data_IF_380134303320
#
_entry.id   IF_380134303320
#
_cell.length_a   1.000
_cell.length_b   1.000
_cell.length_c   1.000
_cell.angle_alpha   90.00
_cell.angle_beta   90.00
_cell.angle_gamma   90.00
#
_symmetry.space_group_name_H-M   'P 1'
#
loop_
_entity.id
_entity.type
_entity.pdbx_description
1 polymer ?
#
# COMPACT_ATOMS: atom_id res chain seq x y z
N UNK A 1 29.78 46.56 -18.24
CA UNK A 1 29.79 45.63 -16.85
C UNK A 1 28.54 45.41 -15.83
N UNK A 2 28.04 44.05 -15.91
CA UNK A 2 27.09 43.22 -15.86
C UNK A 2 27.52 42.81 -14.18
N UNK A 3 27.38 43.26 -12.82
CA UNK A 3 27.57 42.93 -11.76
C UNK A 3 26.47 41.56 -11.21
N UNK A 4 26.87 40.23 -11.36
CA UNK A 4 26.25 39.15 -10.97
C UNK A 4 26.32 38.96 -9.34
N UNK A 5 25.49 39.74 -8.68
CA UNK A 5 25.36 39.13 -7.70
C UNK A 5 24.57 37.73 -7.13
N UNK A 6 25.37 36.80 -6.68
CA UNK A 6 25.11 35.49 -6.43
C UNK A 6 24.90 35.40 -5.40
N UNK A 7 23.72 35.14 -5.12
CA UNK A 7 22.96 34.72 -3.59
C UNK A 7 23.06 33.30 -3.50
N UNK A 8 24.13 33.00 -2.48
CA UNK A 8 24.47 31.85 -1.52
C UNK A 8 22.95 31.47 -0.87
N UNK A 9 22.26 30.86 -1.63
CA UNK A 9 20.93 30.19 -0.64
C UNK A 9 21.69 29.25 0.27
N UNK A 10 22.10 29.32 2.15
CA UNK A 10 22.26 29.06 3.13
C UNK A 10 21.40 28.25 3.17
N UNK A 11 21.59 26.70 2.28
CA UNK A 11 19.98 25.72 3.24
C UNK A 11 20.18 25.66 4.87
N UNK A 12 18.95 26.17 5.23
CA UNK A 12 19.22 26.36 6.85
C UNK A 12 18.67 24.04 7.12
N UNK A 13 20.08 24.11 7.83
CA UNK A 13 20.14 22.37 8.32
C UNK A 13 19.38 22.19 9.57
N UNK A 14 17.96 21.59 9.83
CA UNK A 14 17.17 21.84 11.13
C UNK A 14 17.69 20.44 11.96
N UNK A 15 17.92 20.25 12.65
CA UNK A 15 18.71 19.31 13.87
C UNK A 15 17.40 18.81 14.71
N UNK A 16 16.86 17.37 14.87
CA UNK A 16 15.89 17.05 15.95
C UNK A 16 16.95 17.17 17.28
N UNK A 17 16.70 18.14 18.20
CA UNK A 17 17.36 18.11 19.58
C UNK A 17 16.59 17.23 20.33
N UNK A 18 17.62 16.10 20.67
CA UNK A 18 17.05 15.22 21.82
C UNK A 18 16.93 15.49 22.85
N UNK A 19 15.60 15.95 23.46
CA UNK A 19 15.13 16.67 24.76
C UNK A 19 14.10 15.58 25.37
N UNK A 20 15.04 14.80 26.45
CA UNK A 20 14.31 13.91 27.38
C UNK A 20 13.24 14.80 27.92
N UNK A 21 12.04 13.71 27.58
CA UNK A 21 11.02 14.52 27.92
C UNK A 21 10.39 12.94 29.60
N UNK A 22 10.53 13.86 30.48
CA UNK A 22 10.32 12.87 31.46
C UNK A 22 8.53 12.85 31.90
N UNK A 23 8.09 11.97 32.51
CA UNK A 23 6.93 11.86 33.71
C UNK A 23 6.98 11.22 34.74
N UNK A 24 6.70 11.56 35.12
CA UNK A 24 6.42 10.92 36.64
C UNK A 24 7.84 9.73 37.16
N UNK A 25 8.65 10.83 36.70
CA UNK A 25 10.29 9.70 37.07
C UNK A 25 10.97 8.74 35.80
N UNK A 26 9.90 8.61 34.66
CA UNK A 26 10.51 7.66 33.70
C UNK A 26 10.24 8.78 32.48
N UNK A 27 11.30 8.45 31.88
CA UNK A 27 11.48 9.13 30.36
C UNK A 27 11.15 8.22 29.38
N UNK A 28 10.51 9.01 28.38
CA UNK A 28 9.54 8.45 27.29
C UNK A 28 9.81 8.25 26.31
N UNK A 29 10.39 6.95 25.58
CA UNK A 29 11.49 6.82 24.50
C UNK A 29 11.10 7.41 23.04
N UNK A 30 9.38 7.99 22.59
CA UNK A 30 8.89 8.11 22.00
C UNK A 30 8.14 9.50 21.96
N UNK A 31 8.85 10.27 23.49
CA UNK A 31 8.37 11.73 23.28
C UNK A 31 7.99 12.52 22.31
N UNK A 32 8.93 12.66 21.06
CA UNK A 32 8.70 13.69 19.78
C UNK A 32 8.45 12.68 18.64
N UNK A 33 8.01 11.90 18.70
CA UNK A 33 7.24 10.88 17.43
C UNK A 33 6.30 11.72 17.11
N UNK A 34 5.58 12.66 17.85
CA UNK A 34 4.33 12.90 17.02
C UNK A 34 3.15 12.10 17.33
N UNK A 35 2.14 12.55 17.09
CA UNK A 35 0.48 11.86 17.26
C UNK A 35 0.15 11.47 15.63
N UNK A 36 -0.31 10.60 15.19
CA UNK A 36 -0.81 9.71 14.04
C UNK A 36 -2.19 9.65 13.59
N UNK A 37 -2.90 10.30 12.60
CA UNK A 37 -4.54 10.60 12.68
C UNK A 37 -4.64 9.61 11.69
N UNK A 38 -4.11 8.97 10.61
CA UNK A 38 -4.86 7.54 10.04
C UNK A 38 -2.78 6.80 9.64
N UNK A 39 -2.73 6.20 10.52
CA UNK A 39 -1.71 5.36 10.03
C UNK A 39 -1.44 3.97 9.66
N UNK A 40 -0.71 4.03 9.21
CA UNK A 40 -0.31 2.58 8.34
C UNK A 40 0.50 1.77 9.00
N UNK A 41 0.63 0.87 8.87
CA UNK A 41 1.85 0.04 9.49
C UNK A 41 2.34 -0.97 8.88
N UNK A 42 3.69 -1.48 8.85
CA UNK A 42 4.44 -2.47 8.50
C UNK A 42 5.48 -2.58 9.07
N UNK A 43 6.08 -3.47 8.70
CA UNK A 43 7.27 -4.43 9.26
C UNK A 43 8.56 -4.41 8.23
N UNK A 44 9.71 -3.73 8.89
CA UNK A 44 10.96 -3.49 8.04
C UNK A 44 12.46 -3.81 8.79
N UNK A 45 13.39 -4.48 8.43
CA UNK A 45 14.64 -3.97 9.27
C UNK A 45 15.67 -3.06 8.31
N UNK A 46 15.50 -1.77 9.33
CA UNK A 46 16.24 -0.76 9.17
C UNK A 46 17.59 -0.67 8.73
N UNK A 47 18.18 -1.02 9.79
CA UNK A 47 19.21 -0.99 10.29
C UNK A 47 20.32 -2.20 10.06
N UNK A 48 19.96 -3.50 9.66
CA UNK A 48 20.48 -4.62 9.26
C UNK A 48 20.91 -6.00 10.67
N UNK A 49 19.88 -5.63 11.38
CA UNK A 49 20.39 -6.01 12.73
C UNK A 49 19.47 -7.69 12.79
N UNK A 50 18.40 -7.88 11.79
CA UNK A 50 17.75 -9.02 12.03
C UNK A 50 16.50 -8.81 12.75
N UNK A 51 16.28 -7.69 13.56
CA UNK A 51 14.84 -7.57 14.01
C UNK A 51 14.23 -6.32 13.49
N UNK A 52 12.68 -7.35 13.36
CA UNK A 52 11.94 -6.10 12.17
C UNK A 52 11.85 -5.13 13.26
N UNK A 53 11.49 -3.70 12.61
CA UNK A 53 11.47 -2.69 13.03
C UNK A 53 10.20 -2.22 12.58
N UNK A 54 9.77 -0.84 13.58
CA UNK A 54 8.60 -0.52 13.13
C UNK A 54 8.46 0.52 12.15
N UNK A 55 7.82 0.58 11.11
CA UNK A 55 7.49 1.63 10.03
C UNK A 55 5.64 2.02 10.01
N UNK A 56 6.01 3.30 9.95
CA UNK A 56 4.37 4.02 10.52
C UNK A 56 4.58 4.84 9.21
N UNK A 57 3.22 5.32 7.86
CA UNK A 57 3.18 5.96 7.53
C UNK A 57 1.87 6.33 7.28
N UNK A 58 2.13 7.87 8.13
CA UNK A 58 0.43 8.87 7.94
C UNK A 58 -0.17 9.43 6.89
N UNK A 59 -1.11 9.06 6.58
CA UNK A 59 -2.14 9.25 5.47
C UNK A 59 -2.29 10.95 5.44
N UNK A 60 -2.26 11.36 6.63
CA UNK A 60 -3.21 12.67 6.21
C UNK A 60 -1.93 13.63 5.81
N UNK A 61 -0.64 13.47 6.36
CA UNK A 61 0.48 14.22 6.18
C UNK A 61 1.31 13.81 4.92
N UNK A 62 1.23 12.72 4.35
CA UNK A 62 2.37 11.87 4.08
C UNK A 62 3.59 11.60 4.58
N UNK A 63 3.68 11.73 6.11
CA UNK A 63 4.49 11.31 6.79
C UNK A 63 4.94 10.24 6.78
N UNK A 64 6.42 9.94 6.92
CA UNK A 64 7.00 8.39 7.28
C UNK A 64 7.64 8.75 8.51
N UNK A 65 7.37 7.44 9.40
CA UNK A 65 8.03 7.34 11.12
C UNK A 65 8.74 6.17 10.58
N UNK A 66 10.15 6.33 11.72
CA UNK A 66 10.29 4.99 11.74
C UNK A 66 10.64 4.69 13.10
N UNK A 67 10.81 3.81 13.56
CA UNK A 67 11.04 3.41 14.97
C UNK A 67 11.99 1.70 15.03
N UNK A 68 12.98 2.06 15.75
CA UNK A 68 13.70 0.35 15.96
C UNK A 68 13.01 -0.40 17.24
N UNK A 69 13.15 -1.30 17.03
CA UNK A 69 12.96 -2.23 17.86
C UNK A 69 14.32 -2.42 18.68
N UNK A 70 14.16 -2.48 20.08
CA UNK A 70 14.95 -2.61 21.50
C UNK A 70 15.28 -3.87 21.49
N UNK A 71 15.19 -4.62 20.59
CA UNK A 71 15.18 -6.19 20.67
C UNK A 71 15.26 -7.31 22.00
N UNK A 72 13.71 -6.69 22.81
CA UNK A 72 14.13 -6.74 24.42
C UNK A 72 12.74 -7.93 23.76
N UNK A 73 13.45 -9.55 24.28
CA UNK A 73 12.63 -10.74 24.19
C UNK A 73 11.30 -11.06 24.87
N UNK A 74 9.88 -10.75 24.13
CA UNK A 74 8.86 -11.10 24.66
C UNK A 74 8.11 -9.43 24.98
N UNK A 75 8.70 -8.15 24.61
CA UNK A 75 8.26 -7.19 24.74
C UNK A 75 8.17 -6.79 23.17
N UNK A 76 7.28 -5.98 23.10
CA UNK A 76 6.88 -4.36 22.08
C UNK A 76 7.56 -3.80 22.64
N UNK A 77 8.85 -3.36 22.32
CA UNK A 77 9.65 -2.08 22.41
C UNK A 77 10.00 -1.75 21.56
N UNK A 78 10.19 0.14 21.12
CA UNK A 78 10.39 0.55 19.95
C UNK A 78 11.03 1.80 20.62
N UNK A 79 11.97 2.51 19.88
CA UNK A 79 12.71 3.59 19.94
C UNK A 79 12.28 4.42 18.98
N UNK A 80 11.72 5.87 18.56
CA UNK A 80 11.84 6.55 17.62
C UNK A 80 13.15 6.92 16.65
N UNK A 81 12.81 6.28 15.91
CA UNK A 81 14.52 7.01 14.74
C UNK A 81 14.27 7.62 13.76
N UNK A 82 13.82 8.61 13.79
CA UNK A 82 13.59 9.80 12.60
C UNK A 82 14.83 9.75 11.41
N UNK A 83 15.80 9.25 11.95
CA UNK A 83 16.91 9.93 11.27
C UNK A 83 16.42 8.85 9.93
N UNK A 84 16.18 7.55 9.33
CA UNK A 84 16.13 6.55 8.68
C UNK A 84 14.86 7.02 7.77
N UNK A 85 13.83 8.24 8.64
CA UNK A 85 12.81 8.56 7.71
C UNK A 85 13.31 9.48 6.12
N UNK A 86 14.53 9.72 5.98
CA UNK A 86 15.32 10.43 4.56
C UNK A 86 15.37 9.59 3.40
N UNK A 87 15.41 7.88 4.03
CA UNK A 87 16.03 7.06 3.31
C UNK A 87 14.50 6.60 2.62
N UNK A 88 13.33 6.95 2.84
CA UNK A 88 12.23 6.81 2.47
C UNK A 88 11.62 7.55 0.80
N UNK A 89 11.17 7.26 -0.30
CA UNK A 89 10.63 8.09 -1.34
C UNK A 89 9.44 8.77 -1.18
N UNK A 90 8.97 9.81 -1.64
CA UNK A 90 7.97 10.55 -1.57
C UNK A 90 6.82 10.01 -1.57
N UNK A 91 6.15 9.07 -0.63
CA UNK A 91 4.06 8.28 -0.66
C UNK A 91 3.67 9.55 -0.66
N UNK A 92 2.36 9.03 -2.18
CA UNK A 92 1.03 9.41 -1.54
C UNK A 92 0.44 8.74 -1.05
N UNK A 93 -0.88 9.14 -0.45
CA UNK A 93 -2.03 8.35 0.41
C UNK A 93 -1.58 7.03 1.02
N UNK A 94 -0.93 6.42 0.52
CA UNK A 94 -0.63 4.99 1.10
C UNK A 94 1.47 4.80 1.10
N UNK A 95 1.28 4.04 1.81
CA UNK A 95 2.54 3.10 1.88
C UNK A 95 2.93 2.05 2.16
N UNK A 96 2.57 0.70 1.30
CA UNK A 96 2.40 -0.50 2.23
C UNK A 96 4.02 -1.29 1.58
N UNK A 97 4.53 -2.05 2.57
CA UNK A 97 5.37 -2.68 2.67
C UNK A 97 5.61 -4.09 2.53
N UNK A 98 6.12 -4.79 1.26
CA UNK A 98 6.32 -5.76 0.99
C UNK A 98 7.76 -6.68 0.40
N UNK A 99 7.57 -7.40 0.86
CA UNK A 99 8.99 -7.64 -0.15
C UNK A 99 8.19 -8.46 -1.81
N UNK A 100 8.29 -7.89 -2.33
CA UNK A 100 7.46 -8.66 -3.86
C UNK A 100 8.84 -9.52 -4.68
N UNK A 101 9.77 -9.41 -4.67
CA UNK A 101 11.08 -10.12 -5.03
C UNK A 101 11.46 -10.86 -4.37
N UNK A 102 11.09 -11.30 -2.85
CA UNK A 102 12.03 -12.65 -1.98
C UNK A 102 13.19 -12.34 -2.09
N UNK A 103 14.11 -11.26 -1.81
CA UNK A 103 15.31 -11.02 -2.15
C UNK A 103 15.44 -10.55 -0.41
N UNK A 104 14.45 -10.54 0.67
CA UNK A 104 14.83 -10.19 1.65
C UNK A 104 14.75 -8.72 2.45
N UNK A 105 14.70 -8.10 1.39
CA UNK A 105 14.61 -6.61 1.44
C UNK A 105 12.60 -5.73 1.57
N UNK A 106 12.26 -5.34 2.79
CA UNK A 106 10.87 -4.45 1.73
C UNK A 106 11.08 -3.50 1.08
N UNK A 107 10.02 -3.81 0.03
CA UNK A 107 9.55 -2.91 -1.52
C UNK A 107 8.47 -2.08 -1.08
N UNK A 108 8.38 -1.21 -1.61
CA UNK A 108 7.31 0.09 -1.26
C UNK A 108 6.35 0.15 -2.48
N UNK A 109 5.29 -0.04 -1.97
CA UNK A 109 3.40 -0.40 -3.06
C UNK A 109 3.29 1.15 -2.43
N UNK A 110 3.26 1.88 -3.66
CA UNK A 110 2.34 3.73 -3.31
C UNK A 110 1.41 4.08 -4.62
N UNK A 111 0.61 5.26 -4.04
CA UNK A 111 -0.14 5.47 -4.69
C UNK A 111 0.97 6.22 -6.13
N UNK A 112 0.59 6.51 -7.64
CA UNK A 112 0.75 6.62 -8.34
C UNK A 112 -0.52 7.61 -9.31
N UNK A 113 -0.05 9.09 -9.20
CA UNK A 113 -1.18 9.87 -9.93
C UNK A 113 -1.47 10.06 -11.00
N UNK A 114 -0.56 9.43 -12.08
CA UNK A 114 -0.92 9.74 -13.50
C UNK A 114 0.14 8.59 -14.17
N UNK A 115 -0.92 7.50 -14.35
CA UNK A 115 -2.36 7.28 -14.42
C UNK A 115 -2.29 6.96 -13.00
N UNK A 116 -3.67 6.91 -12.50
CA UNK A 116 -3.71 6.73 -11.51
C UNK A 116 -3.76 4.97 -11.30
N UNK A 117 -2.84 5.07 -10.45
CA UNK A 117 -2.01 3.45 -10.31
C UNK A 117 -1.91 3.33 -8.74
N UNK A 118 -0.86 1.94 -9.50
CA UNK A 118 0.13 1.64 -8.35
C UNK A 118 1.27 2.21 -8.16
N UNK A 119 2.90 2.53 -7.84
CA UNK A 119 4.28 2.60 -8.08
C UNK A 119 4.57 2.01 -7.03
N UNK A 120 5.97 1.21 -7.96
CA UNK A 120 6.59 0.03 -6.81
C UNK A 120 8.19 0.75 -6.50
N UNK A 121 8.55 1.05 -5.47
CA UNK A 121 10.02 1.12 -4.83
C UNK A 121 10.69 -0.19 -4.81
N UNK A 122 11.67 -0.07 -5.39
CA UNK A 122 12.63 -1.37 -4.71
C UNK A 122 13.41 -1.26 -3.70
N UNK A 123 13.75 -2.01 -2.47
CA UNK A 123 14.28 -1.96 -1.60
C UNK A 123 15.93 -2.62 -1.94
N UNK A 124 17.15 -1.79 -1.68
CA UNK A 124 17.91 -1.96 -1.43
C UNK A 124 18.71 -1.53 -0.41
N UNK A 125 20.68 -2.25 0.15
CA UNK A 125 20.80 -1.46 0.98
C UNK A 125 21.92 -0.74 0.35
N UNK A 126 22.03 0.22 0.94
CA UNK A 126 22.42 1.61 0.42
C UNK A 126 24.35 1.64 1.34
N UNK A 127 25.51 2.56 0.44
CA UNK A 127 26.79 2.19 0.95
C UNK A 127 27.08 2.70 2.22
N UNK A 128 25.82 3.11 3.47
CA UNK A 128 26.17 3.18 4.31
C UNK A 128 24.98 1.93 5.08
N UNK A 129 25.25 0.87 4.70
CA UNK A 129 24.44 -0.56 5.48
C UNK A 129 23.00 -0.05 5.47
N UNK A 130 21.88 0.88 5.79
CA UNK A 130 21.04 1.36 5.38
C UNK A 130 19.94 1.01 4.14
N UNK A 131 18.62 0.22 4.86
CA UNK A 131 18.20 0.07 3.96
C UNK A 131 17.68 1.56 3.16
N UNK A 132 17.54 1.41 1.50
CA UNK A 132 17.04 2.87 0.64
C UNK A 132 16.57 2.21 -0.56
N UNK A 133 15.61 2.96 -1.37
CA UNK A 133 14.93 2.53 -2.08
C UNK A 133 15.08 3.33 -3.45
N UNK A 134 14.77 2.64 -4.89
CA UNK A 134 14.69 3.07 -6.07
C UNK A 134 13.52 2.97 -6.59
N UNK A 135 13.00 3.51 -7.70
CA UNK A 135 11.70 3.34 -8.25
C UNK A 135 11.91 2.15 -9.40
N UNK A 136 10.95 1.17 -9.45
CA UNK A 136 10.56 0.37 -10.22
C UNK A 136 10.38 0.72 -11.45
N UNK A 137 11.04 0.18 -12.66
CA UNK A 137 10.75 0.32 -14.03
C UNK A 137 11.31 -1.19 -15.15
N UNK A 138 9.33 -0.82 -15.08
CA UNK A 138 9.32 -2.71 -16.06
C UNK A 138 10.52 -2.71 -16.99
N UNK A 139 10.73 -3.66 -17.59
CA UNK A 139 11.56 -4.05 -18.75
C UNK A 139 11.30 -3.85 -20.32
N UNK A 140 9.34 -3.92 -19.97
CA UNK A 140 9.32 -4.59 -21.14
C UNK A 140 8.55 -2.96 -22.07
N UNK A 141 7.83 -1.81 -20.91
CA UNK A 141 6.98 -0.62 -21.51
C UNK A 141 7.65 0.40 -21.15
N UNK A 142 9.14 0.31 -20.02
CA UNK A 142 9.91 1.45 -19.37
C UNK A 142 9.23 2.28 -18.70
N UNK A 143 7.49 1.31 -17.89
CA UNK A 143 6.62 2.54 -16.77
C UNK A 143 7.69 2.59 -15.57
N UNK A 144 7.11 3.71 -14.89
CA UNK A 144 7.42 3.15 -13.40
C UNK A 144 6.28 3.49 -12.44
N UNK A 145 4.80 2.74 -13.14
CA UNK A 145 3.55 2.06 -12.16
C UNK A 145 3.55 1.00 -13.06
N UNK A 146 2.80 0.31 -12.20
CA UNK A 146 2.56 -1.18 -12.23
C UNK A 146 1.39 -1.22 -13.07
N UNK A 147 0.95 -2.29 -14.11
CA UNK A 147 0.31 -1.97 -15.41
C UNK A 147 0.09 -3.91 -15.35
N UNK A 148 -0.78 -4.02 -16.31
CA UNK A 148 -1.68 -5.70 -16.16
C UNK A 148 -1.85 -5.79 -17.98
N UNK A 149 -1.49 -6.91 -18.35
CA UNK A 149 -2.34 -7.05 -19.65
C UNK A 149 -3.52 -7.82 -19.91
N UNK A 150 -3.86 -6.07 -20.46
CA UNK A 150 -5.57 -6.05 -21.06
C UNK A 150 -5.91 -7.09 -22.49
N UNK A 151 -7.25 -7.83 -21.83
CA UNK A 151 -8.00 -8.97 -22.76
C UNK A 151 -8.29 -7.95 -24.04
N UNK A 152 -8.54 -8.58 -25.17
CA UNK A 152 -8.09 -9.62 -25.65
C UNK A 152 -6.80 -9.46 -26.13
N UNK A 153 -6.46 -7.92 -26.50
CA UNK A 153 -5.31 -7.78 -27.54
C UNK A 153 -4.09 -7.86 -26.30
N UNK A 154 -3.39 -8.27 -25.33
CA UNK A 154 -2.61 -7.74 -24.33
C UNK A 154 -1.78 -6.86 -24.64
N UNK A 155 -2.63 -5.49 -24.87
CA UNK A 155 -2.20 -4.38 -24.82
C UNK A 155 -1.89 -3.75 -23.27
N UNK A 156 -1.28 -3.18 -22.68
CA UNK A 156 -0.73 -2.56 -21.12
C UNK A 156 -1.99 -1.80 -20.92
N UNK A 157 -2.69 -2.42 -19.87
CA UNK A 157 -3.07 -1.58 -18.92
C UNK A 157 -2.60 -0.67 -17.75
N UNK A 158 -3.19 -0.04 -17.15
CA UNK A 158 -2.67 0.12 -15.49
C UNK A 158 -3.64 -0.22 -14.62
N UNK A 159 -3.10 -0.74 -13.33
CA UNK A 159 -3.72 -0.93 -12.32
C UNK A 159 -4.36 -0.24 -11.84
N UNK A 160 -5.57 -0.05 -11.84
CA UNK A 160 -6.40 1.29 -11.48
C UNK A 160 -6.66 1.35 -10.00
N UNK A 161 -6.14 2.16 -9.60
CA UNK A 161 -6.45 2.39 -7.74
C UNK A 161 -6.73 4.05 -7.67
N UNK A 162 -8.24 4.62 -7.60
CA UNK A 162 -8.17 5.40 -7.61
C UNK A 162 -7.51 6.29 -6.32
N UNK A 163 -7.41 7.96 -5.99
CA UNK A 163 -6.87 8.42 -5.33
C UNK A 163 -8.08 8.29 -3.89
N UNK A 164 -7.96 8.01 -2.66
CA UNK A 164 -8.20 7.47 -1.67
C UNK A 164 -8.15 6.06 -1.50
N UNK A 165 -8.50 5.21 -2.18
CA UNK A 165 -8.72 3.97 -2.35
C UNK A 165 -7.05 3.61 -2.06
N UNK A 166 -7.44 2.08 -0.92
CA UNK A 166 -6.04 1.37 -0.70
C UNK A 166 -6.19 0.02 -0.96
N UNK A 167 -5.47 -0.43 -1.88
CA UNK A 167 -5.86 -1.84 -2.37
C UNK A 167 -5.26 -3.18 -1.37
N UNK A 168 -5.40 -5.09 -1.79
CA UNK A 168 -4.80 -5.27 -0.80
C UNK A 168 -3.51 -5.54 -1.83
N UNK A 169 -2.35 -5.90 -0.73
CA UNK A 169 -1.18 -6.31 -1.75
C UNK A 169 -0.75 -7.51 -1.06
N UNK A 170 -1.04 -8.55 -1.24
CA UNK A 170 -0.56 -9.77 -0.43
C UNK A 170 -0.74 -10.80 -1.64
N UNK A 171 0.19 -12.53 -1.53
CA UNK A 171 0.01 -13.74 -2.07
C UNK A 171 -1.21 -13.73 -1.90
N UNK A 172 -2.20 -13.67 -2.64
CA UNK A 172 -3.81 -14.47 -2.35
C UNK A 172 -4.14 -15.05 -2.85
N UNK A 173 -3.31 -16.13 -4.10
CA UNK A 173 -3.52 -17.77 -4.48
C UNK A 173 -2.61 -18.55 -3.90
N UNK A 174 -1.72 -18.04 -2.80
CA UNK A 174 -0.77 -19.21 -2.45
C UNK A 174 0.61 -19.79 -3.03
N UNK A 175 0.69 -18.75 -4.45
CA UNK A 175 1.86 -19.31 -5.36
C UNK A 175 3.08 -19.01 -5.04
N UNK A 176 2.76 -18.01 -4.34
CA UNK A 176 4.15 -17.51 -3.21
C UNK A 176 4.80 -15.98 -3.96
N UNK A 177 4.14 -15.50 -5.04
CA UNK A 177 4.22 -14.19 -5.51
C UNK A 177 3.26 -13.22 -4.91
N UNK A 178 3.14 -11.96 -5.26
CA UNK A 178 2.41 -10.62 -4.69
C UNK A 178 1.79 -10.00 -6.15
N UNK A 179 -0.08 -11.14 -5.29
CA UNK A 179 -0.72 -10.28 -5.99
C UNK A 179 -1.44 -9.25 -5.49
N UNK A 180 -2.53 -8.42 -6.18
CA UNK A 180 -3.04 -7.02 -6.12
C UNK A 180 -4.66 -7.01 -6.33
N UNK A 181 -5.20 -7.11 -5.33
CA UNK A 181 -7.01 -6.71 -5.00
C UNK A 181 -6.97 -5.21 -4.76
N UNK A 182 -7.76 -4.91 -5.97
CA UNK A 182 -8.41 -3.39 -5.84
C UNK A 182 -9.57 -3.41 -6.80
N UNK A 183 -10.48 -2.30 -5.78
CA UNK A 183 -11.69 -2.16 -6.59
C UNK A 183 -11.34 -1.57 -7.86
N UNK A 184 -12.78 -1.83 -8.72
CA UNK A 184 -13.16 -1.77 -10.04
C UNK A 184 -13.25 0.29 -10.22
N UNK A 185 -13.26 0.50 -11.88
CA UNK A 185 -13.63 2.07 -11.27
C UNK A 185 -14.70 2.05 -11.41
N UNK A 186 -15.66 1.86 -10.79
CA UNK A 186 -17.08 2.00 -10.45
C UNK A 186 -16.86 1.54 -8.51
N UNK A 187 -15.99 1.35 -8.26
CA UNK A 187 -15.67 1.07 -6.83
C UNK A 187 -16.82 -0.16 -6.11
N UNK A 188 -17.07 -1.25 -6.99
CA UNK A 188 -18.55 -2.14 -6.60
C UNK A 188 -17.58 -3.40 -6.78
N UNK A 189 -16.61 -3.63 -7.50
CA UNK A 189 -16.35 -4.87 -7.72
C UNK A 189 -14.45 -5.37 -7.16
N UNK A 190 -14.35 -6.07 -6.68
CA UNK A 190 -13.08 -6.34 -6.21
C UNK A 190 -12.10 -7.08 -7.30
N UNK A 191 -11.31 -6.75 -8.50
CA UNK A 191 -10.44 -7.27 -9.18
C UNK A 191 -9.06 -7.77 -8.80
N UNK A 192 -9.29 -9.19 -9.02
CA UNK A 192 -7.33 -9.63 -8.87
C UNK A 192 -6.91 -9.59 -9.88
N UNK A 193 -5.95 -9.12 -9.18
CA UNK A 193 -4.82 -8.84 -10.70
C UNK A 193 -3.62 -9.76 -9.92
N UNK A 194 -3.90 -11.16 -10.28
CA UNK A 194 -2.73 -12.14 -10.48
C UNK A 194 -0.90 -12.00 -10.90
N UNK A 195 -0.42 -11.94 -10.28
CA UNK A 195 1.09 -11.65 -11.23
C UNK A 195 1.42 -13.48 -11.51
N UNK A 196 1.82 -12.94 -12.92
CA UNK A 196 1.56 -14.28 -13.97
C UNK A 196 2.97 -14.38 -14.21
N UNK A 197 3.89 -13.36 -14.01
CA UNK A 197 5.38 -13.52 -14.07
C UNK A 197 6.07 -14.93 -13.83
N UNK A 198 7.24 -15.07 -14.65
CA UNK A 198 8.40 -15.94 -14.79
C UNK A 198 9.40 -16.02 -13.87
N UNK A 199 9.82 -14.41 -13.88
CA UNK A 199 10.59 -13.70 -13.37
C UNK A 199 10.20 -12.86 -12.22
N UNK A 200 10.90 -12.83 -10.92
CA UNK A 200 10.19 -12.09 -9.84
C UNK A 200 10.64 -10.78 -9.44
N UNK A 201 11.37 -10.38 -10.30
CA UNK A 201 12.36 -9.13 -10.86
C UNK A 201 11.24 -8.39 -11.28
N UNK A 202 10.63 -8.79 -12.22
CA UNK A 202 9.68 -8.13 -13.24
C UNK A 202 8.43 -8.82 -12.96
N UNK A 203 7.08 -8.29 -12.13
CA UNK A 203 6.46 -8.58 -11.95
C UNK A 203 4.97 -8.65 -13.09
N UNK A 204 4.48 -9.42 -13.08
CA UNK A 204 3.38 -9.32 -14.53
C UNK A 204 2.37 -9.85 -14.52
N UNK A 205 1.44 -8.76 -14.15
CA UNK A 205 -0.10 -8.98 -13.89
C UNK A 205 -0.96 -9.43 -15.02
N UNK A 206 -2.30 -9.76 -14.54
CA UNK A 206 -3.14 -10.16 -15.67
C UNK A 206 -4.33 -10.25 -14.61
N UNK A 207 -5.88 -9.60 -15.03
CA UNK A 207 -6.97 -9.53 -14.38
C UNK A 207 -7.30 -11.28 -14.54
N UNK A 208 -7.40 -12.25 -13.57
CA UNK A 208 -7.84 -13.61 -13.79
C UNK A 208 -9.01 -13.39 -12.86
N UNK A 209 -10.03 -12.82 -12.06
CA UNK A 209 -11.03 -12.59 -11.14
C UNK A 209 -11.71 -10.96 -11.76
N UNK A 210 -12.82 -11.10 -12.13
CA UNK A 210 -13.55 -9.48 -12.35
C UNK A 210 -14.60 -9.29 -10.68
N UNK A 211 -14.71 -10.97 -9.82
CA UNK A 211 -15.71 -10.45 -8.73
C UNK A 211 -14.86 -11.53 -8.19
N UNK A 212 -13.82 -11.04 -7.56
CA UNK A 212 -13.28 -11.51 -6.32
C UNK A 212 -13.78 -12.09 -5.31
N UNK A 213 -14.06 -13.34 -4.34
CA UNK A 213 -14.96 -13.46 -3.55
C UNK A 213 -16.15 -13.53 -3.63
N UNK A 214 -16.84 -13.43 -4.78
CA UNK A 214 -17.95 -13.39 -5.36
C UNK A 214 -18.88 -12.50 -4.62
N UNK A 215 -18.37 -11.08 -4.07
CA UNK A 215 -19.27 -9.90 -3.71
C UNK A 215 -18.99 -9.03 -4.89
N UNK A 216 -20.26 -8.13 -4.30
CA UNK A 216 -20.03 -6.49 -4.49
C UNK A 216 -20.59 -5.74 -3.72
N UNK A 217 -20.04 -4.42 -3.42
CA UNK A 217 -20.44 -3.36 -2.50
C UNK A 217 -21.20 -2.61 -3.08
N UNK A 218 -22.22 -1.99 -2.54
CA UNK A 218 -23.24 -0.83 -2.83
C UNK A 218 -22.02 0.31 -3.35
N UNK A 219 -22.57 1.23 -4.12
CA UNK A 219 -22.69 2.55 -4.13
C UNK A 219 -22.45 3.29 -3.45
N UNK A 220 -23.93 3.04 -2.45
CA UNK A 220 -24.97 3.81 -1.87
C UNK A 220 -24.65 3.57 -0.41
N UNK A 221 -24.23 2.62 0.19
CA UNK A 221 -24.08 2.40 1.60
C UNK A 221 -23.44 0.95 1.66
N UNK A 222 -22.93 0.60 3.15
CA UNK A 222 -22.49 -0.24 3.25
C UNK A 222 -23.11 -2.03 3.16
N UNK A 223 -23.72 -1.93 1.75
CA UNK A 223 -24.60 -3.25 1.96
C UNK A 223 -23.25 -4.08 0.66
N UNK A 224 -23.24 -5.51 1.32
CA UNK A 224 -22.45 -6.49 1.11
C UNK A 224 -23.20 -7.16 -0.32
N UNK A 225 -23.07 -7.44 -1.29
CA UNK A 225 -24.18 -8.72 -2.08
C UNK A 225 -23.24 -9.41 -2.57
N UNK A 226 -23.47 -10.79 -1.51
CA UNK A 226 -22.72 -12.05 -1.77
C UNK A 226 -23.42 -13.02 -3.18
N UNK A 227 -22.43 -14.37 -3.01
CA UNK A 227 -22.85 -15.01 -4.19
C UNK A 227 -23.06 -15.14 -5.49
N UNK A 228 -22.30 -14.21 -5.89
CA UNK A 228 -22.55 -13.92 -7.10
C UNK A 228 -21.57 -14.74 -7.74
N UNK A 229 -22.43 -15.78 -8.53
CA UNK A 229 -21.46 -16.99 -9.02
C UNK A 229 -20.64 -17.16 -10.07
N UNK A 230 -20.40 -15.92 -10.81
CA UNK A 230 -19.78 -15.95 -12.11
C UNK A 230 -18.63 -14.68 -11.92
N UNK A 231 -17.71 -14.84 -12.67
CA UNK A 231 -17.05 -12.75 -13.13
C UNK A 231 -18.52 -12.66 -14.08
N UNK A 232 -18.72 -13.14 -15.17
CA UNK A 232 -20.29 -12.41 -16.08
C UNK A 232 -21.76 -12.20 -15.15
N UNK A 233 -21.48 -13.00 -14.08
CA UNK A 233 -23.10 -12.55 -13.36
C UNK A 233 -23.12 -11.11 -12.41
N UNK A 234 -21.55 -11.44 -12.08
CA UNK A 234 -20.62 -10.08 -11.24
C UNK A 234 -21.31 -8.75 -12.19
N UNK A 235 -20.63 -8.60 -13.02
CA UNK A 235 -20.43 -7.35 -14.45
C UNK A 235 -22.01 -7.43 -14.71
N UNK A 236 -23.03 -8.44 -15.76
CA UNK A 236 -24.02 -8.41 -15.39
C UNK A 236 -25.48 -7.79 -13.99
N UNK A 237 -24.84 -8.15 -13.19
CA UNK A 237 -25.75 -7.60 -12.29
C UNK A 237 -25.65 -6.09 -12.15
N UNK A 238 -25.14 -5.26 -12.50
CA UNK A 238 -24.37 -3.62 -12.22
C UNK A 238 -25.09 -3.27 -13.12
N UNK A 239 -25.23 -3.77 -14.82
CA UNK A 239 -25.24 -3.49 -16.08
C UNK A 239 -26.52 -3.57 -16.57
N UNK A 240 -27.60 -4.14 -15.83
CA UNK A 240 -28.80 -4.18 -15.86
C UNK A 240 -29.50 -2.93 -15.67
N UNK A 241 -30.08 -2.57 -16.58
CA UNK A 241 -30.39 -1.23 -16.12
C UNK A 241 -32.33 -0.78 -15.71
N UNK A 242 -32.45 -2.39 -15.44
CA UNK A 242 -33.75 -2.45 -14.20
C UNK A 242 -33.45 -2.36 -12.84
N UNK A 243 -31.84 -2.32 -12.80
CA UNK A 243 -31.89 -2.43 -11.14
C UNK A 243 -30.80 -1.05 -11.20
N UNK A 244 -31.85 -0.42 -10.33
CA UNK A 244 -31.79 1.60 -10.18
C UNK A 244 -30.43 1.81 -9.48
N UNK A 245 -29.13 1.23 -9.62
CA UNK A 245 -27.88 1.27 -9.33
C UNK A 245 -27.67 2.99 -9.94
N UNK A 246 -28.20 4.18 -9.24
CA UNK A 246 -27.80 5.55 -9.81
C UNK A 246 -26.10 5.71 -10.07
N UNK A 247 -26.44 4.97 -11.58
CA UNK A 247 -25.11 4.62 -12.40
C UNK A 247 -24.03 5.90 -12.56
N UNK A 248 -24.05 6.76 -11.60
CA UNK A 248 -22.77 8.03 -11.66
C UNK A 248 -22.75 7.90 -9.65
N UNK A 249 -22.88 7.24 -9.06
CA UNK A 249 -22.13 7.37 -7.91
C UNK A 249 -20.94 6.59 -7.49
N UNK A 250 -19.78 7.03 -7.73
CA UNK A 250 -18.54 5.92 -7.53
C UNK A 250 -18.36 6.41 -5.77
N UNK A 251 -18.59 4.68 -5.17
CA UNK A 251 -17.69 4.93 -4.04
C UNK A 251 -16.56 5.22 -4.18
N UNK A 252 -16.04 6.17 -3.47
CA UNK A 252 -14.37 6.59 -3.01
C UNK A 252 -13.56 6.30 -1.90
N UNK A 253 -12.51 6.06 -1.26
CA UNK A 253 -11.86 5.76 -0.50
C UNK A 253 -11.95 4.44 0.41
N UNK A 254 -12.23 3.49 -0.89
CA UNK A 254 -12.70 1.85 -0.56
C UNK A 254 -11.04 1.41 0.28
N UNK A 255 -10.78 0.85 1.00
CA UNK A 255 -9.38 0.30 1.85
C UNK A 255 -9.85 -1.30 1.47
N UNK A 256 -8.92 -2.03 1.76
CA UNK A 256 -8.98 -3.14 1.33
C UNK A 256 -7.29 -4.01 1.92
N UNK A 257 -7.72 -5.25 3.34
CA UNK A 257 -6.70 -5.59 3.68
C UNK A 257 -6.83 -7.19 3.91
N UNK A 258 -6.39 -7.93 2.96
CA UNK A 258 -6.05 -9.32 2.90
C UNK A 258 -5.21 -9.96 3.94
N UNK A 259 -5.71 -10.90 4.41
CA UNK A 259 -4.97 -12.05 5.68
C UNK A 259 -5.71 -12.75 5.84
N UNK A 260 -5.38 -14.15 6.33
CA UNK A 260 -5.89 -15.00 7.08
C UNK A 260 -6.50 -14.91 8.32
N UNK A 261 -7.36 -14.83 8.55
CA UNK A 261 -8.83 -14.35 9.39
C UNK A 261 -8.95 -15.59 10.69
N UNK A 262 -9.32 -16.84 10.27
CA UNK A 262 -9.54 -17.88 10.78
C UNK A 262 -9.01 -18.57 11.21
N UNK A 263 -7.86 -19.04 10.58
CA UNK A 263 -6.33 -19.38 10.18
C UNK A 263 -6.88 -20.99 9.48
N UNK A 264 -7.37 -20.99 8.23
CA UNK A 264 -7.22 -22.05 7.32
C UNK A 264 -6.68 -22.02 6.17
N UNK A 265 -5.81 -20.74 5.97
CA UNK A 265 -4.40 -20.54 5.13
C UNK A 265 -5.30 -20.01 3.90
N UNK A 266 -6.28 -19.80 3.68
CA UNK A 266 -6.82 -19.02 2.32
C UNK A 266 -6.83 -17.42 2.70
N UNK A 267 -7.14 -16.40 2.31
CA UNK A 267 -6.85 -14.96 2.51
C UNK A 267 -8.70 -14.48 2.44
N UNK A 268 -8.73 -14.28 3.79
CA UNK A 268 -10.02 -13.26 4.26
C UNK A 268 -9.98 -12.08 3.54
N UNK A 269 -10.68 -10.91 3.22
CA UNK A 269 -10.46 -9.63 2.97
C UNK A 269 -11.82 -8.76 4.05
N UNK A 270 -10.66 -7.81 4.85
CA UNK A 270 -11.35 -6.96 5.24
C UNK A 270 -11.36 -5.47 4.77
N UNK A 271 -12.42 -5.29 4.40
CA UNK A 271 -13.13 -4.23 3.67
C UNK A 271 -13.41 -2.55 4.76
N UNK A 272 -12.89 -1.68 3.93
CA UNK A 272 -13.40 -0.42 4.89
C UNK A 272 -13.68 0.46 3.84
N UNK A 273 -14.38 1.53 4.46
CA UNK A 273 -14.88 2.64 3.17
C UNK A 273 -15.07 3.75 4.46
N UNK A 274 -14.77 5.24 3.43
CA UNK A 274 -14.88 6.52 4.16
C UNK A 274 -16.15 7.11 4.69
N UNK A 275 -17.15 6.32 3.86
CA UNK A 275 -18.39 7.28 3.72
C UNK A 275 -18.97 6.29 4.84
N UNK A 276 -18.51 5.05 5.61
CA UNK A 276 -19.42 4.32 6.19
C UNK A 276 -18.45 4.20 7.58
N UNK A 277 -18.80 3.78 8.92
CA UNK A 277 -18.45 4.03 10.35
C UNK A 277 -17.94 2.78 10.59
N UNK A 278 -18.30 1.38 9.85
CA UNK A 278 -18.17 0.53 10.16
C UNK A 278 -16.78 -0.55 8.83
N UNK A 279 -15.97 -1.45 9.33
CA UNK A 279 -15.60 -2.20 8.43
C UNK A 279 -16.35 -3.71 7.78
N UNK A 280 -15.72 -4.59 7.32
CA UNK A 280 -16.71 -5.62 6.88
C UNK A 280 -15.80 -6.85 7.07
N UNK A 281 -15.64 -7.81 7.49
CA UNK A 281 -14.92 -9.15 7.58
C UNK A 281 -15.51 -10.14 6.38
N UNK A 282 -15.23 -9.89 5.34
CA UNK A 282 -15.50 -11.18 4.81
C UNK A 282 -15.25 -12.77 4.68
N UNK A 283 -15.15 -13.40 5.17
CA UNK A 283 -14.52 -14.84 5.17
C UNK A 283 -14.57 -15.32 3.76
N UNK A 284 -13.58 -15.79 3.23
CA UNK A 284 -13.38 -16.84 2.23
C UNK A 284 -14.26 -18.26 2.37
#
# INVERSE_FOLDING_TARGET
FTLLFGLDSQAQSFSNLDIPVVIDGQELSAAWAGGTEAPQFSEIDLNGDDFMDLYAFDRVGNVHMTYLNDGIEGQLSYTYAPAYEANFPSCENFSILRDYNQDGLMDIFTYNNVPQSLRLYTGFINNDGEIDFEVFVDDEYEYDFLWFYALPNNNPGNILVPYLDIPAIADIDLDGDIDILAFDGSGVHVYMYENVGLDIEQPRFKITEYCWGGFAESALDATIFMNLEDSIDCVDYFMDPTNETDGNSRHSGSTLLAFDADGDLDKDLLIGDLTNDHMILAIN
#
